data_IF_032246135640
#
_entry.id   IF_032246135640
#
_cell.length_a   1.000
_cell.length_b   1.000
_cell.length_c   1.000
_cell.angle_alpha   90.00
_cell.angle_beta   90.00
_cell.angle_gamma   90.00
#
_symmetry.space_group_name_H-M   'P 1'
#
loop_
_entity.id
_entity.type
_entity.pdbx_description
1 polymer ?
#
# COMPACT_ATOMS: atom_id res chain seq x y z
N UNK A 1 6.87 4.94 0.15
CA UNK A 1 5.76 4.93 -0.78
C UNK A 1 4.67 5.06 -0.10
N UNK A 2 3.43 5.71 -0.48
CA UNK A 2 2.02 5.61 0.26
C UNK A 2 1.06 5.68 -0.61
N UNK A 3 0.33 4.99 0.18
CA UNK A 3 -0.97 4.33 -1.08
C UNK A 3 -2.63 4.65 -0.42
N UNK A 4 -3.09 4.59 -0.93
CA UNK A 4 -4.88 4.58 -0.08
C UNK A 4 -5.33 2.82 -0.38
N UNK A 5 -5.12 2.33 -1.94
CA UNK A 5 -5.47 0.84 -2.38
C UNK A 5 -3.80 0.44 -2.50
N UNK A 6 -3.53 -0.45 -1.45
CA UNK A 6 -2.88 -1.80 -2.41
C UNK A 6 -3.32 -2.93 -2.65
N UNK A 7 -3.57 -3.81 -3.16
CA UNK A 7 -3.98 -4.75 -3.83
C UNK A 7 -2.81 -5.91 -4.29
N UNK A 8 -2.75 -6.93 -3.51
CA UNK A 8 -1.80 -8.12 -4.41
C UNK A 8 -2.33 -8.51 -5.67
N UNK A 9 -1.54 -9.17 -6.22
CA UNK A 9 -1.73 -9.64 -7.54
C UNK A 9 -1.28 -8.87 -8.44
N UNK A 10 -0.85 -9.56 -9.46
CA UNK A 10 -0.18 -8.73 -11.01
C UNK A 10 1.02 -7.81 -10.84
N UNK A 11 0.30 -7.01 -11.37
CA UNK A 11 1.56 -5.86 -11.61
C UNK A 11 1.85 -5.08 -10.14
N UNK A 12 1.75 -5.62 -9.64
CA UNK A 12 1.76 -4.84 -8.31
C UNK A 12 2.41 -5.31 -7.34
N UNK A 13 2.24 -6.57 -6.93
CA UNK A 13 3.58 -7.88 -6.54
C UNK A 13 4.42 -7.81 -7.23
N UNK A 14 5.45 -7.59 -8.65
CA UNK A 14 6.47 -7.18 -9.17
C UNK A 14 6.81 -5.72 -8.43
N UNK A 15 6.47 -5.03 -7.61
CA UNK A 15 6.43 -3.88 -7.32
C UNK A 15 7.19 -4.25 -5.88
N UNK A 16 6.33 -4.67 -4.94
CA UNK A 16 6.40 -5.36 -3.66
C UNK A 16 8.20 -6.14 -3.82
N UNK A 17 8.03 -7.17 -4.92
CA UNK A 17 9.18 -7.88 -4.81
C UNK A 17 10.70 -7.34 -5.21
N UNK A 18 10.55 -6.22 -5.90
CA UNK A 18 11.49 -5.01 -6.58
C UNK A 18 11.69 -4.24 -5.12
N UNK A 19 10.65 -3.82 -4.13
CA UNK A 19 10.90 -3.12 -2.84
C UNK A 19 11.42 -4.03 -1.76
N UNK A 20 11.27 -5.36 -1.88
CA UNK A 20 11.80 -6.33 -1.07
C UNK A 20 13.66 -6.97 -1.39
N UNK A 21 13.75 -6.70 -3.30
CA UNK A 21 14.83 -6.63 -3.47
C UNK A 21 15.80 -5.52 -2.91
N UNK A 22 15.16 -4.41 -3.08
CA UNK A 22 15.76 -3.18 -2.43
C UNK A 22 16.03 -3.23 -1.11
N UNK A 23 15.10 -3.27 -0.40
CA UNK A 23 15.96 -3.86 1.09
C UNK A 23 16.18 -4.19 1.32
N UNK A 24 16.39 -5.46 0.73
CA UNK A 24 17.82 -6.40 1.36
C UNK A 24 18.97 -5.90 0.31
N UNK A 25 19.10 -5.02 -0.62
CA UNK A 25 20.31 -4.71 -0.70
C UNK A 25 20.84 -3.39 0.29
N UNK A 26 20.14 -3.04 1.84
CA UNK A 26 20.60 -2.17 2.20
C UNK A 26 19.49 -0.81 1.91
N UNK A 27 19.10 -1.05 0.89
CA UNK A 27 18.75 0.23 0.72
C UNK A 27 17.27 0.49 2.00
N UNK A 28 17.34 2.19 2.59
CA UNK A 28 15.59 2.11 3.33
C UNK A 28 14.59 2.32 2.72
N UNK A 29 13.84 0.83 2.44
CA UNK A 29 12.54 1.31 2.19
C UNK A 29 11.20 1.58 3.12
N UNK A 30 10.58 2.43 3.12
CA UNK A 30 9.07 2.73 3.88
C UNK A 30 8.01 2.32 3.08
N UNK A 31 6.72 2.07 3.43
CA UNK A 31 5.66 1.48 3.04
C UNK A 31 4.50 2.70 4.03
N UNK A 32 3.32 3.16 3.43
CA UNK A 32 2.46 3.87 4.03
C UNK A 32 1.06 3.17 3.46
N UNK A 33 0.00 2.66 4.41
CA UNK A 33 -1.05 2.25 3.40
C UNK A 33 -1.95 2.55 4.68
N UNK A 34 -3.19 3.08 3.81
CA UNK A 34 -4.38 2.72 4.36
C UNK A 34 -5.12 1.80 4.99
N UNK A 35 -5.47 1.36 6.29
CA UNK A 35 -5.80 0.51 6.72
C UNK A 35 -6.97 0.17 6.12
N UNK A 36 -7.83 0.91 5.67
CA UNK A 36 -9.30 0.33 5.43
C UNK A 36 -9.51 0.22 3.79
N UNK A 37 -8.51 1.19 2.67
CA UNK A 37 -8.28 0.70 1.52
C UNK A 37 -7.46 0.01 1.29
N UNK A 38 -6.46 -0.73 2.43
CA UNK A 38 -5.53 -1.77 1.78
C UNK A 38 -6.28 -2.97 2.80
N UNK A 39 -7.31 -3.01 3.19
CA UNK A 39 -7.59 -4.45 3.52
C UNK A 39 -6.92 -5.44 3.30
N UNK A 40 -6.93 -5.90 1.96
CA UNK A 40 -6.72 -7.06 0.80
C UNK A 40 -4.84 -6.96 1.60
N UNK A 41 -4.29 -6.20 0.93
CA UNK A 41 -2.80 -6.22 1.72
C UNK A 41 -2.71 -7.12 2.81
N UNK A 42 -2.92 -6.25 3.95
CA UNK A 42 -2.93 -6.20 5.83
C UNK A 42 -3.09 -7.56 5.40
N UNK A 43 -4.23 -8.19 5.50
CA UNK A 43 -4.79 -9.47 5.54
C UNK A 43 -3.85 -10.68 4.33
N UNK A 44 -3.08 -10.07 3.64
CA UNK A 44 -2.12 -10.99 2.89
C UNK A 44 -1.08 -11.23 3.83
N UNK A 45 -0.04 -12.23 2.92
CA UNK A 45 1.11 -12.56 3.83
C UNK A 45 2.36 -11.31 3.57
N UNK A 46 1.58 -10.60 2.17
CA UNK A 46 2.81 -9.63 1.79
C UNK A 46 3.19 -8.69 2.91
N UNK A 47 2.83 -7.92 3.99
CA UNK A 47 2.65 -7.50 4.92
C UNK A 47 4.00 -7.99 5.92
N UNK A 48 3.75 -9.32 5.88
CA UNK A 48 4.57 -9.88 7.05
C UNK A 48 5.73 -10.45 6.14
N UNK A 49 6.03 -10.88 4.95
CA UNK A 49 7.01 -10.95 3.63
C UNK A 49 7.67 -9.53 4.02
N UNK A 50 7.27 -8.68 3.34
CA UNK A 50 7.94 -7.19 3.19
C UNK A 50 8.74 -6.50 4.76
N UNK A 51 7.85 -6.82 6.07
CA UNK A 51 8.33 -6.64 7.15
C UNK A 51 10.04 -7.45 7.28
N UNK A 52 10.03 -8.50 7.13
CA UNK A 52 10.95 -9.42 7.12
C UNK A 52 12.23 -9.27 5.82
N UNK A 53 11.75 -8.94 4.85
CA UNK A 53 12.36 -7.84 4.15
C UNK A 53 13.28 -6.99 4.24
N UNK A 54 13.57 -6.34 5.45
CA UNK A 54 14.04 -4.68 6.37
C UNK A 54 12.79 -4.16 5.51
N UNK A 55 11.61 -4.14 4.96
CA UNK A 55 10.60 -2.86 4.87
C UNK A 55 10.01 -2.34 6.04
N UNK A 56 10.37 -0.87 6.46
CA UNK A 56 9.15 -0.42 7.45
C UNK A 56 7.58 -0.06 6.93
N UNK A 57 6.46 -1.40 7.31
CA UNK A 57 5.25 -1.27 6.91
C UNK A 57 4.43 -0.41 8.02
N UNK A 58 3.91 0.63 7.47
CA UNK A 58 2.89 1.42 8.36
C UNK A 58 1.67 1.03 8.00
N UNK A 59 0.94 1.08 8.85
CA UNK A 59 -0.42 0.85 8.99
C UNK A 59 -1.26 2.64 9.02
N UNK A 60 -1.48 2.98 8.44
CA UNK A 60 -2.33 4.27 8.51
C UNK A 60 -3.52 4.26 9.16
N UNK A 61 -4.17 5.25 9.36
CA UNK A 61 -5.16 5.22 10.27
C UNK A 61 -6.34 4.50 10.44
N UNK A 62 -5.26 3.41 11.45
CA UNK A 62 -6.29 2.02 11.31
C UNK A 62 -7.01 2.14 12.36
N UNK A 63 -8.53 0.88 11.76
CA UNK A 63 -9.55 1.17 11.93
C UNK A 63 -9.72 0.31 13.34
N UNK A 64 -10.07 0.82 14.28
CA UNK A 64 -10.01 0.39 15.50
C UNK A 64 -11.20 0.41 16.11
N UNK A 65 -12.21 -0.55 16.21
CA UNK A 65 -13.86 -0.81 16.79
C UNK A 65 -13.82 0.14 18.12
N UNK A 66 -13.07 0.22 19.29
CA UNK A 66 -13.00 0.95 20.27
C UNK A 66 -12.54 2.87 20.20
N UNK A 67 -12.01 2.89 19.02
CA UNK A 67 -11.80 4.35 18.89
C UNK A 67 -12.72 4.70 17.86
N UNK A 68 -14.17 4.02 17.10
CA UNK A 68 -14.36 5.00 16.20
C UNK A 68 -15.76 5.93 16.84
N UNK A 69 -16.09 6.00 17.91
CA UNK A 69 -16.48 7.11 18.45
C UNK A 69 -16.13 8.17 19.08
N UNK A 70 -14.76 7.74 18.85
CA UNK A 70 -13.43 9.28 19.40
C UNK A 70 -12.63 9.81 17.90
N UNK A 71 -13.20 9.33 16.62
CA UNK A 71 -12.28 9.23 15.39
C UNK A 71 -13.36 9.58 14.73
N UNK A 72 -13.23 10.93 13.63
CA UNK A 72 -13.87 11.30 12.12
C UNK A 72 -13.42 9.71 11.61
N UNK A 73 -14.46 8.65 10.93
CA UNK A 73 -13.74 7.72 10.49
C UNK A 73 -13.96 8.05 9.28
N UNK A 74 -14.91 8.96 8.34
CA UNK A 74 -14.61 9.69 7.14
C UNK A 74 -13.19 10.28 6.50
N UNK A 75 -11.91 10.15 7.70
CA UNK A 75 -10.78 10.48 7.85
C UNK A 75 -9.66 9.46 7.10
N UNK A 76 -9.36 9.23 5.44
CA UNK A 76 -8.57 8.23 5.34
C UNK A 76 -7.16 8.89 4.83
N UNK A 77 -6.48 8.41 4.39
CA UNK A 77 -4.77 8.95 3.53
C UNK A 77 -5.83 8.19 2.31
N UNK A 78 -5.69 9.51 1.65
CA UNK A 78 -5.89 9.35 0.00
C UNK A 78 -4.81 9.58 -0.95
N UNK A 79 -3.38 9.71 -0.42
CA UNK A 79 -2.43 10.01 -1.25
C UNK A 79 -1.87 8.95 -2.35
N UNK A 80 -1.47 9.28 -3.12
CA UNK A 80 -0.64 7.72 -3.83
C UNK A 80 0.38 8.54 -4.32
N UNK A 81 1.50 7.90 -3.40
CA UNK A 81 2.83 9.00 -3.91
C UNK A 81 3.65 7.39 -4.13
N UNK A 82 5.29 7.54 -4.57
CA UNK A 82 6.14 7.01 -4.87
C UNK A 82 7.06 8.56 -4.58
N UNK A 83 8.36 7.80 -3.46
CA UNK A 83 9.67 8.57 -3.70
C UNK A 83 10.70 7.93 -3.94
N UNK A 84 12.24 8.32 -4.61
CA UNK A 84 12.96 7.39 -4.71
C UNK A 84 14.28 8.44 -4.64
N UNK A 85 15.47 7.89 -3.67
CA UNK A 85 16.57 8.74 -3.80
C UNK A 85 16.17 9.97 -3.49
N UNK A 86 15.35 10.28 -2.88
CA UNK A 86 14.60 12.15 -2.79
C UNK A 86 14.52 12.91 -3.86
N UNK A 87 15.32 12.22 -5.09
CA UNK A 87 15.37 13.03 -6.26
C UNK A 87 14.14 12.55 -7.80
N UNK A 88 13.51 11.54 -7.08
CA UNK A 88 12.15 11.12 -8.21
C UNK A 88 11.21 11.22 -7.44
N UNK A 89 9.79 11.37 -7.66
CA UNK A 89 8.90 11.31 -7.05
C UNK A 89 7.46 11.21 -8.30
N UNK A 90 7.02 10.30 -8.10
CA UNK A 90 5.64 10.13 -8.63
C UNK A 90 4.13 10.52 -7.67
N UNK A 91 3.67 10.95 -8.22
CA UNK A 91 1.84 11.30 -7.30
C UNK A 91 1.08 11.03 -8.48
N UNK A 92 -0.20 10.93 -8.21
CA UNK A 92 -1.48 10.84 -9.15
C UNK A 92 -2.99 10.08 -8.44
N UNK A 93 -3.31 9.72 -9.18
CA UNK A 93 -4.79 9.28 -8.88
C UNK A 93 -4.86 7.58 -8.43
N UNK A 94 -3.55 6.93 -9.30
CA UNK A 94 -3.04 5.58 -9.48
C UNK A 94 -2.81 4.79 -8.26
N UNK A 95 -3.96 4.17 -7.62
CA UNK A 95 -3.68 2.90 -6.71
C UNK A 95 -2.39 2.30 -7.30
N UNK A 96 -2.00 1.15 -5.82
CA UNK A 96 -1.18 0.22 -6.50
C UNK A 96 -1.68 -1.36 -6.59
N UNK A 97 -2.56 -1.29 -7.68
CA UNK A 97 -3.08 -2.43 -7.99
C UNK A 97 -3.38 -3.02 -9.73
N UNK A 98 -3.29 -3.90 -10.31
CA UNK A 98 -3.43 -4.72 -11.23
C UNK A 98 -5.10 -4.48 -11.61
N UNK A 99 -5.13 -3.64 -12.81
CA UNK A 99 -6.51 -3.74 -13.31
C UNK A 99 -7.04 -5.03 -13.50
N UNK A 100 -6.20 -6.03 -13.59
CA UNK A 100 -6.74 -7.65 -14.21
C UNK A 100 -7.26 -8.21 -13.18
N UNK A 101 -6.86 -8.00 -11.67
CA UNK A 101 -7.03 -8.50 -11.07
C UNK A 101 -7.51 -7.58 -9.83
N UNK A 102 -8.44 -6.26 -9.94
CA UNK A 102 -8.97 -5.14 -9.08
C UNK A 102 -10.24 -5.07 -9.10
N UNK A 103 -11.36 -5.30 -8.86
CA UNK A 103 -12.62 -4.81 -8.87
C UNK A 103 -13.21 -5.03 -10.54
N UNK A 104 -12.73 -6.46 -11.12
CA UNK A 104 -13.22 -7.22 -12.11
C UNK A 104 -15.16 -6.64 -12.08
N UNK A 105 -16.11 -6.64 -11.74
CA UNK A 105 -17.22 -6.65 -11.55
C UNK A 105 -17.70 -5.28 -11.30
N UNK A 106 -16.82 -4.30 -11.42
CA UNK A 106 -17.39 -3.00 -11.40
C UNK A 106 -17.65 -2.18 -12.46
N UNK A 107 -17.18 -2.53 -13.68
CA UNK A 107 -17.28 -2.57 -14.81
C UNK A 107 -16.94 -0.76 -15.18
N UNK A 108 -15.73 -0.84 -14.39
CA UNK A 108 -14.97 0.29 -14.72
C UNK A 108 -13.12 -0.18 -14.61
N UNK A 109 -12.35 0.33 -15.42
CA UNK A 109 -10.87 -0.19 -14.80
C UNK A 109 -10.40 -0.85 -16.12
N UNK A 110 -10.97 -1.28 -17.45
CA UNK A 110 -9.99 -2.27 -18.40
C UNK A 110 -9.13 -1.51 -18.93
#
# INVERSE_FOLDING_TARGET
MVFYIWQPGGMADKVAESLMAAARRGVHCRLMLDSAGSVAFFRSPWAAMMRNAGIEVVEALKVNLMRVFLRRMDLRQHRKMVMIDNYIAYTGSMNMVDPRFFKQDSGVGQ
#
